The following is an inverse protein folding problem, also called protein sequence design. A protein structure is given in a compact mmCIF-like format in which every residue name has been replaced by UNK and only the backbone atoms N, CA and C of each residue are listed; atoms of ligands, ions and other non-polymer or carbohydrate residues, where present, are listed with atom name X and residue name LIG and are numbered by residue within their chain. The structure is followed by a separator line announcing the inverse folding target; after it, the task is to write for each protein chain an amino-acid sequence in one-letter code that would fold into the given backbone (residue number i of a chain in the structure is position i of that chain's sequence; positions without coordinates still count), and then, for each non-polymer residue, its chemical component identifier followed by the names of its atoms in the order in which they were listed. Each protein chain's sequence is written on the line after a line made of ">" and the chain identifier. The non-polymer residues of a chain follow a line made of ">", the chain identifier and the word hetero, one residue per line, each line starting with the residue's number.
data_IF_212675729417
#
_entry.id   IF_212675729417
#
_cell.length_a   1.000
_cell.length_b   1.000
_cell.length_c   1.000
_cell.angle_alpha   90.00
_cell.angle_beta   90.00
_cell.angle_gamma   90.00
#
_symmetry.space_group_name_H-M   'P 1'
#
loop_
_entity.id
_entity.type
_entity.pdbx_description
1 polymer ?
#
# COMPACT_ATOMS: atom_id res chain seq x y z
N UNK A 1 -29.80 -37.22 -7.31
CA UNK A 1 -30.77 -36.33 -6.78
C UNK A 1 -30.16 -34.99 -6.60
N UNK A 2 -30.04 -34.24 -7.94
CA UNK A 2 -29.98 -32.94 -7.82
C UNK A 2 -30.03 -31.87 -6.97
N UNK A 3 -29.31 -31.48 -6.74
CA UNK A 3 -29.46 -30.29 -5.39
C UNK A 3 -30.05 -29.13 -6.18
N UNK A 4 -30.83 -28.55 -6.67
CA UNK A 4 -31.60 -27.47 -7.20
C UNK A 4 -30.55 -25.99 -6.48
N UNK A 5 -30.24 -25.67 -7.41
CA UNK A 5 -29.14 -24.75 -7.34
C UNK A 5 -30.09 -22.91 -7.17
N UNK A 6 -29.80 -22.63 -5.39
CA UNK A 6 -30.17 -21.67 -4.76
C UNK A 6 -30.75 -21.11 -5.97
N UNK A 7 -31.68 -20.30 -5.76
CA UNK A 7 -32.03 -18.95 -6.68
C UNK A 7 -30.67 -17.56 -5.65
N UNK A 8 -30.29 -16.92 -6.80
CA UNK A 8 -29.55 -15.89 -6.76
C UNK A 8 -30.26 -15.03 -6.01
N UNK A 9 -30.23 -14.28 -4.14
CA UNK A 9 -30.49 -13.90 -3.79
C UNK A 9 -29.88 -12.27 -4.09
N UNK A 10 -30.49 -11.51 -4.83
CA UNK A 10 -30.05 -10.33 -4.85
C UNK A 10 -30.48 -9.32 -4.31
N UNK A 11 -29.51 -8.78 -3.40
CA UNK A 11 -29.68 -7.75 -2.12
C UNK A 11 -30.78 -6.81 -2.72
N UNK A 12 -31.77 -6.38 -2.00
CA UNK A 12 -32.63 -4.84 -2.39
C UNK A 12 -31.48 -3.57 -2.55
N UNK A 13 -31.69 -2.81 -3.32
CA UNK A 13 -30.79 -1.57 -3.67
C UNK A 13 -31.20 -0.26 -2.59
N UNK A 14 -30.15 0.84 -2.47
CA UNK A 14 -30.58 2.04 -1.44
C UNK A 14 -30.59 1.47 -0.18
N UNK A 15 -32.08 2.48 0.02
CA UNK A 15 -32.42 2.46 1.36
C UNK A 15 -32.88 1.15 2.15
N UNK A 16 -33.57 0.33 1.02
CA UNK A 16 -34.52 -0.63 1.51
C UNK A 16 -33.30 -1.96 1.84
N UNK A 17 -32.07 -1.86 0.67
CA UNK A 17 -30.77 -2.91 1.20
C UNK A 17 -30.20 -2.36 2.26
N UNK A 18 -29.93 -1.81 2.53
CA UNK A 18 -29.56 -0.86 3.54
C UNK A 18 -29.82 -1.05 5.12
N UNK A 19 -31.37 -1.16 5.26
CA UNK A 19 -32.28 -1.93 6.63
C UNK A 19 -31.96 -3.29 6.44
N UNK A 20 -32.35 -3.89 5.16
CA UNK A 20 -32.17 -5.03 5.25
C UNK A 20 -30.44 -5.71 5.59
N UNK A 21 -29.40 -5.33 5.71
CA UNK A 21 -28.18 -5.86 5.78
C UNK A 21 -27.07 -4.86 6.79
N UNK A 22 -27.89 -4.15 7.31
CA UNK A 22 -27.04 -3.44 7.99
C UNK A 22 -26.48 -3.87 9.29
N UNK A 23 -26.80 -4.80 9.78
CA UNK A 23 -25.92 -5.30 11.16
C UNK A 23 -25.07 -5.93 10.15
N UNK A 24 -25.07 -6.98 9.46
CA UNK A 24 -23.79 -7.47 8.41
C UNK A 24 -22.71 -6.84 8.17
N UNK A 25 -23.46 -5.36 7.53
CA UNK A 25 -22.73 -4.57 6.51
C UNK A 25 -21.56 -3.72 7.66
N UNK A 26 -22.37 -3.51 8.52
CA UNK A 26 -21.74 -2.87 9.39
C UNK A 26 -20.41 -3.79 10.34
N UNK A 27 -20.76 -4.76 10.53
CA UNK A 27 -19.62 -5.33 11.51
C UNK A 27 -18.42 -5.88 10.43
N UNK A 28 -19.24 -6.17 9.36
CA UNK A 28 -18.47 -6.41 7.80
C UNK A 28 -17.12 -5.21 7.28
N UNK A 29 -17.73 -4.36 6.96
CA UNK A 29 -16.93 -3.33 7.31
C UNK A 29 -16.12 -2.51 8.11
N UNK A 30 -16.78 -2.41 9.54
CA UNK A 30 -15.51 -2.66 9.95
C UNK A 30 -14.33 -3.68 10.35
N UNK A 31 -14.59 -4.84 10.08
CA UNK A 31 -13.49 -5.60 9.60
C UNK A 31 -12.65 -5.44 8.16
N UNK A 32 -13.25 -4.86 7.73
CA UNK A 32 -12.83 -4.20 6.23
C UNK A 32 -11.57 -2.94 6.67
N UNK A 33 -12.47 -2.21 7.29
CA UNK A 33 -12.16 -0.64 7.65
C UNK A 33 -10.45 -1.62 9.05
N UNK A 34 -10.32 -2.19 9.42
CA UNK A 34 -9.22 -2.50 10.29
C UNK A 34 -7.89 -3.30 9.46
N UNK A 35 -8.77 -4.21 8.17
CA UNK A 35 -7.60 -4.56 7.10
C UNK A 35 -6.97 -3.20 6.15
N UNK A 36 -7.93 -2.56 5.76
CA UNK A 36 -7.54 -2.03 4.79
C UNK A 36 -6.78 -0.43 5.54
N UNK A 37 -7.16 0.09 6.62
CA UNK A 37 -5.70 0.68 7.08
C UNK A 37 -4.35 0.72 7.34
N UNK A 38 -4.12 -0.36 7.75
CA UNK A 38 -2.53 -0.87 7.66
C UNK A 38 -2.15 -0.49 6.06
N UNK A 39 -3.13 -2.10 5.23
CA UNK A 39 -2.88 -1.84 4.01
C UNK A 39 -2.56 -0.35 3.05
N UNK A 40 -3.49 0.86 3.45
CA UNK A 40 -3.61 1.97 2.80
C UNK A 40 -2.21 2.56 2.75
N UNK A 41 -2.06 2.50 4.03
CA UNK A 41 -0.44 3.18 4.79
C UNK A 41 1.19 2.67 3.95
N UNK A 42 0.89 1.68 3.84
CA UNK A 42 1.99 0.65 3.87
C UNK A 42 1.87 0.97 1.93
N UNK A 43 0.53 0.58 1.01
CA UNK A 43 0.57 0.96 -0.29
C UNK A 43 1.14 2.47 -0.47
N UNK A 44 0.43 3.38 -0.02
CA UNK A 44 0.75 5.15 -0.70
C UNK A 44 2.27 5.44 0.06
N UNK A 45 2.85 4.75 0.89
CA UNK A 45 4.37 5.16 0.82
C UNK A 45 4.98 4.34 0.31
N UNK A 46 4.50 3.01 -0.24
CA UNK A 46 5.69 2.10 -1.11
C UNK A 46 5.45 2.60 -2.71
N UNK A 47 4.45 3.70 -2.99
CA UNK A 47 3.86 4.54 -4.16
C UNK A 47 4.92 5.80 -3.98
N UNK A 48 5.34 6.47 -2.78
CA UNK A 48 6.20 7.72 -3.11
C UNK A 48 5.53 8.09 -2.47
N UNK A 49 4.18 8.03 -2.33
CA UNK A 49 3.33 9.72 -1.15
C UNK A 49 3.14 9.41 -0.28
N UNK A 50 2.93 10.35 0.59
CA UNK A 50 2.46 10.32 2.37
C UNK A 50 1.34 9.78 2.87
N UNK A 51 1.72 9.25 3.92
CA UNK A 51 0.60 8.16 4.06
C UNK A 51 -0.92 8.22 4.29
N UNK A 52 -1.24 9.11 4.50
CA UNK A 52 -2.54 10.02 4.48
C UNK A 52 -3.50 10.03 3.37
N UNK A 53 -2.12 9.83 2.06
CA UNK A 53 -2.94 10.18 0.82
C UNK A 53 -3.22 8.89 0.57
N UNK A 54 -3.19 7.59 1.07
CA UNK A 54 -3.56 6.47 1.29
C UNK A 54 -5.03 6.47 1.67
N UNK A 55 -5.01 6.99 3.16
CA UNK A 55 -5.97 7.08 3.48
C UNK A 55 -7.19 7.74 3.16
N UNK A 56 -7.00 9.15 2.79
CA UNK A 56 -7.58 10.17 1.88
C UNK A 56 -8.49 9.19 0.97
N UNK A 57 -7.71 8.53 -0.10
CA UNK A 57 -8.18 7.84 -1.02
C UNK A 57 -9.50 6.83 -0.72
N UNK A 58 -8.79 5.88 0.03
CA UNK A 58 -10.10 5.01 0.85
C UNK A 58 -11.08 5.58 1.10
N UNK A 59 -11.12 6.34 2.29
CA UNK A 59 -12.49 7.25 2.53
C UNK A 59 -12.71 7.87 1.31
N UNK A 60 -12.23 8.66 0.40
CA UNK A 60 -13.36 9.07 -0.82
C UNK A 60 -13.60 7.87 -2.02
N UNK A 61 -12.37 6.94 -2.07
CA UNK A 61 -13.59 5.57 -2.37
C UNK A 61 -14.60 5.04 -1.73
N UNK A 62 -14.26 4.57 -0.98
CA UNK A 62 -15.64 4.09 -0.04
C UNK A 62 -16.68 5.18 0.06
N UNK A 63 -16.68 6.22 0.14
CA UNK A 63 -17.88 7.09 0.26
C UNK A 63 -18.87 7.08 -1.50
N UNK A 64 -17.63 7.71 -2.18
CA UNK A 64 -18.08 8.18 -3.94
C UNK A 64 -18.14 7.11 -4.36
N UNK A 65 -17.29 6.20 -5.02
CA UNK A 65 -17.38 4.91 -6.01
C UNK A 65 -18.20 3.80 -5.08
N UNK A 66 -18.43 3.49 -4.16
CA UNK A 66 -19.47 2.73 -3.90
C UNK A 66 -20.95 2.95 -3.70
N UNK A 67 -21.23 4.09 -4.47
CA UNK A 67 -22.65 4.83 -5.03
C UNK A 67 -22.44 4.54 -7.01
N UNK A 68 -21.39 4.23 -6.92
CA UNK A 68 -21.62 4.99 -8.77
C UNK A 68 -21.29 3.46 -9.03
N UNK A 69 -20.69 2.49 -8.35
CA UNK A 69 -20.43 0.82 -8.63
C UNK A 69 -21.74 0.41 -9.01
N UNK A 70 -21.45 -1.05 -9.95
CA UNK A 70 -22.36 -1.78 -10.04
C UNK A 70 -22.17 -3.44 -9.32
N UNK A 71 -21.63 -3.47 -8.29
CA UNK A 71 -21.09 -4.21 -6.99
C UNK A 71 -21.55 -4.12 -6.00
N UNK A 72 -22.32 -5.01 -5.02
CA UNK A 72 -22.50 -4.94 -4.20
C UNK A 72 -21.40 -4.99 -2.73
N UNK A 73 -19.90 -5.59 -2.98
CA UNK A 73 -19.32 -6.21 -2.04
C UNK A 73 -17.63 -5.57 -2.68
N UNK A 74 -17.53 -5.12 -3.80
CA UNK A 74 -16.33 -4.12 -4.15
C UNK A 74 -16.14 -3.34 -3.36
N UNK A 75 -14.65 -3.40 -2.24
CA UNK A 75 -13.69 -2.01 -1.97
C UNK A 75 -12.89 -1.49 -2.90
N UNK A 76 -12.99 -0.27 -2.66
CA UNK A 76 -11.98 0.85 -3.18
C UNK A 76 -10.94 1.66 -2.54
N UNK A 77 -10.63 1.79 -3.06
CA UNK A 77 -9.02 2.53 -2.19
C UNK A 77 -7.91 2.45 -2.90
N UNK A 78 -6.07 2.56 -2.55
CA UNK A 78 -5.02 2.41 -3.47
C UNK A 78 -5.44 0.98 -3.56
N UNK A 79 -4.39 0.62 -4.75
CA UNK A 79 -4.61 -0.64 -5.45
C UNK A 79 -2.96 -0.80 -5.70
N UNK A 80 -2.79 -1.89 -4.72
CA UNK A 80 -1.38 -2.46 -5.27
C UNK A 80 -0.74 -2.52 -6.30
N UNK A 81 -1.61 -2.86 -7.33
CA UNK A 81 -1.17 -2.73 -8.78
C UNK A 81 -0.42 -1.20 -9.37
N UNK A 82 -1.03 -0.10 -9.29
CA UNK A 82 -0.53 0.62 -9.00
C UNK A 82 0.70 1.28 -8.47
N UNK A 83 1.30 0.93 -7.22
CA UNK A 83 2.52 1.20 -6.69
C UNK A 83 3.74 1.45 -7.54
N UNK A 84 3.62 0.41 -8.40
CA UNK A 84 4.95 0.87 -9.44
C UNK A 84 5.26 1.51 -9.95
N UNK A 85 3.76 1.92 -10.85
CA UNK A 85 3.87 3.20 -11.96
C UNK A 85 3.11 4.71 -11.25
N UNK A 86 2.95 4.57 -9.96
CA UNK A 86 2.80 5.64 -9.17
C UNK A 86 4.14 6.37 -8.75
N UNK A 87 4.83 5.25 -8.68
CA UNK A 87 6.39 5.85 -7.72
C UNK A 87 7.01 5.84 -8.92
N UNK A 88 7.03 5.43 -10.33
CA UNK A 88 8.02 5.56 -11.19
C UNK A 88 7.46 7.24 -11.86
N UNK A 89 6.22 7.58 -11.76
CA UNK A 89 5.52 8.68 -11.89
C UNK A 89 6.19 9.79 -11.00
N UNK A 90 6.08 9.33 -9.82
CA UNK A 90 6.63 10.28 -8.84
C UNK A 90 8.40 10.84 -9.03
N UNK A 91 9.08 9.84 -9.10
CA UNK A 91 10.25 9.87 -9.77
C UNK A 91 10.42 10.81 -11.02
N UNK A 92 10.05 10.21 -12.18
CA UNK A 92 10.14 10.79 -13.27
C UNK A 92 9.86 12.23 -13.53
N UNK A 93 8.83 12.59 -12.60
CA UNK A 93 7.96 13.88 -12.54
C UNK A 93 8.68 14.79 -11.77
N UNK A 94 9.18 14.83 -10.82
CA UNK A 94 10.32 14.86 -9.87
C UNK A 94 11.38 15.52 -9.46
N UNK A 95 11.55 14.75 -10.91
CA UNK A 95 13.26 15.48 -10.83
C UNK A 95 14.42 15.47 -10.06
N UNK A 96 13.99 14.41 -8.95
CA UNK A 96 14.90 13.99 -7.48
C UNK A 96 14.04 15.27 -6.44
N UNK A 97 13.28 15.47 -6.81
CA UNK A 97 12.46 16.50 -5.44
C UNK A 97 11.15 15.33 -5.62
N UNK A 98 10.53 14.63 -4.14
CA UNK A 98 9.67 13.54 -4.11
C UNK A 98 8.53 14.05 -3.89
N UNK A 99 8.28 15.72 -3.28
CA UNK A 99 7.69 16.57 -2.92
C UNK A 99 6.82 17.29 -4.14
N UNK A 100 7.62 17.90 -4.50
CA UNK A 100 7.36 18.16 -6.21
C UNK A 100 6.59 17.05 -6.91
N UNK A 101 7.54 15.89 -7.10
CA UNK A 101 7.20 14.79 -8.00
C UNK A 101 5.60 14.30 -7.50
N UNK A 102 5.33 14.49 -6.15
CA UNK A 102 3.73 13.80 -5.72
C UNK A 102 2.80 14.90 -6.15
N UNK A 103 2.99 16.28 -6.16
CA UNK A 103 2.02 17.19 -6.76
C UNK A 103 2.06 17.40 -8.21
N UNK A 104 3.12 16.70 -9.11
CA UNK A 104 2.98 16.56 -10.22
C UNK A 104 2.06 15.05 -11.21
N UNK A 105 2.49 14.26 -9.66
CA UNK A 105 1.81 12.86 -10.26
C UNK A 105 0.27 13.19 -9.92
N UNK A 106 0.04 13.91 -8.41
CA UNK A 106 -1.62 14.31 -8.57
C UNK A 106 -1.94 14.66 -9.79
N UNK A 107 -1.36 15.80 -10.63
CA UNK A 107 -1.99 16.27 -11.83
C UNK A 107 -1.95 15.48 -12.73
N UNK A 108 -1.02 14.41 -12.88
CA UNK A 108 -1.01 13.14 -14.18
C UNK A 108 -2.34 12.63 -13.53
N UNK A 109 -2.82 12.07 -12.66
CA UNK A 109 -3.61 11.37 -11.95
C UNK A 109 -4.86 12.13 -12.24
N UNK A 110 -5.49 13.32 -12.13
CA UNK A 110 -6.36 14.03 -12.45
C UNK A 110 -6.58 13.84 -14.43
N UNK A 111 -5.79 14.44 -15.02
CA UNK A 111 -5.92 14.02 -16.25
C UNK A 111 -5.75 12.62 -17.09
N UNK A 112 -5.80 11.61 -16.44
CA UNK A 112 -6.18 10.29 -16.60
C UNK A 112 -7.07 9.85 -16.31
N UNK A 113 -7.95 10.33 -14.91
CA UNK A 113 -8.96 10.05 -14.54
C UNK A 113 -10.03 10.73 -15.52
N UNK A 114 -10.03 11.85 -16.25
CA UNK A 114 -10.30 12.19 -16.70
C UNK A 114 -10.53 11.47 -18.07
N UNK A 115 -9.47 11.01 -18.98
CA UNK A 115 -9.66 9.92 -20.20
C UNK A 115 -10.19 8.58 -19.65
N UNK A 116 -9.91 8.26 -18.37
CA UNK A 116 -10.22 6.86 -18.15
C UNK A 116 -12.31 6.84 -18.07
N UNK A 117 -12.52 7.88 -17.46
CA UNK A 117 -14.45 8.22 -17.07
C UNK A 117 -14.65 8.98 -19.25
N UNK A 118 -13.69 9.41 -19.80
CA UNK A 118 -14.19 9.29 -21.66
C UNK A 118 -14.00 7.97 -22.20
N UNK A 119 -13.01 7.49 -21.61
CA UNK A 119 -13.44 5.39 -21.96
C UNK A 119 -14.36 4.74 -21.73
N UNK A 120 -14.51 5.20 -20.01
CA UNK A 120 -15.69 4.38 -19.71
C UNK A 120 -17.25 4.51 -20.28
N UNK A 121 -17.41 6.30 -20.82
CA UNK A 121 -18.51 6.71 -21.45
C UNK A 121 -18.47 5.73 -22.59
N UNK A 122 -17.25 5.76 -23.42
CA UNK A 122 -17.48 4.81 -25.12
C UNK A 122 -17.27 3.72 -24.54
N UNK A 123 -17.14 3.30 -23.23
CA UNK A 123 -17.47 1.97 -23.07
C UNK A 123 -16.12 0.96 -23.39
N UNK A 124 -15.33 1.27 -23.79
CA UNK A 124 -13.78 0.87 -23.96
C UNK A 124 -13.43 -0.21 -22.88
N UNK A 125 -14.25 -0.40 -21.71
CA UNK A 125 -13.33 -0.97 -20.84
C UNK A 125 -13.55 -2.55 -21.48
N UNK A 126 -14.67 -2.67 -22.25
CA UNK A 126 -14.93 -4.14 -22.92
C UNK A 126 -13.62 -4.90 -23.54
N UNK A 127 -12.46 -3.93 -23.50
CA UNK A 127 -11.52 -4.30 -24.54
C UNK A 127 -10.80 -4.53 -23.34
N UNK A 128 -10.54 -4.62 -22.08
CA UNK A 128 -9.73 -5.44 -21.13
C UNK A 128 -9.81 -6.98 -21.01
N UNK A 129 -11.21 -7.22 -21.84
CA UNK A 129 -11.46 -8.92 -21.99
C UNK A 129 -10.17 -9.30 -23.56
N UNK A 130 -9.35 -8.11 -24.01
CA UNK A 130 -8.76 -8.96 -25.16
C UNK A 130 -7.15 -9.22 -24.61
N UNK A 131 -7.21 -8.98 -23.30
CA UNK A 131 -5.88 -8.89 -22.96
C UNK A 131 -5.40 -10.15 -22.02
N UNK A 132 -4.49 -10.90 -22.90
CA UNK A 132 -4.11 -12.47 -22.65
C UNK A 132 -3.57 -13.04 -20.97
N UNK A 133 -4.26 -13.97 -20.54
CA UNK A 133 -4.33 -13.60 -19.10
C UNK A 133 -3.09 -13.56 -18.51
N UNK A 134 -2.06 -14.95 -19.33
CA UNK A 134 -0.52 -15.07 -19.51
C UNK A 134 0.32 -13.00 -19.12
N UNK A 135 -0.41 -12.63 -19.58
CA UNK A 135 -0.23 -11.03 -19.98
C UNK A 135 -0.15 -10.77 -18.53
N UNK A 136 -1.43 -10.60 -17.74
CA UNK A 136 -1.86 -10.49 -16.61
C UNK A 136 -0.78 -10.94 -15.43
N UNK A 137 -1.23 -12.17 -15.47
CA UNK A 137 -0.24 -12.70 -14.86
C UNK A 137 1.56 -12.31 -14.77
N UNK A 138 2.43 -12.29 -15.84
CA UNK A 138 3.44 -11.73 -15.63
C UNK A 138 3.76 -10.14 -15.21
N UNK A 139 2.41 -9.33 -15.15
CA UNK A 139 2.46 -8.27 -14.66
C UNK A 139 2.41 -8.04 -13.45
N UNK A 140 1.11 -8.98 -12.30
CA UNK A 140 0.96 -9.27 -11.77
C UNK A 140 2.66 -9.74 -10.60
N UNK A 141 3.20 -10.69 -11.23
CA UNK A 141 4.67 -11.38 -10.76
C UNK A 141 5.57 -10.39 -10.90
N UNK A 142 5.44 -9.34 -12.24
CA UNK A 142 6.63 -8.55 -11.98
C UNK A 142 6.27 -7.27 -10.90
N UNK A 143 4.76 -7.19 -10.62
CA UNK A 143 5.06 -6.15 -9.26
C UNK A 143 5.16 -6.90 -7.93
N UNK A 144 4.79 -7.88 -7.93
CA UNK A 144 5.13 -9.15 -6.53
C UNK A 144 6.63 -8.89 -6.42
N UNK A 145 7.92 -9.21 -7.11
CA UNK A 145 9.26 -9.23 -7.65
C UNK A 145 9.26 -7.75 -7.14
N UNK A 146 8.85 -6.53 -7.88
CA UNK A 146 9.17 -4.96 -7.20
C UNK A 146 9.09 -4.77 -6.06
N UNK A 147 7.73 -5.31 -5.36
CA UNK A 147 7.42 -5.17 -3.98
C UNK A 147 8.29 -5.83 -3.20
N UNK A 148 8.68 -6.82 -3.40
CA UNK A 148 9.45 -8.15 -2.07
C UNK A 148 10.82 -7.29 -2.73
N UNK A 149 11.54 -6.94 -3.66
CA UNK A 149 12.94 -6.03 -3.56
C UNK A 149 12.78 -5.24 -3.10
N UNK A 150 12.02 -4.22 -2.87
CA UNK A 150 11.66 -3.23 -2.53
C UNK A 150 11.81 -3.06 -0.03
N UNK A 151 10.58 -4.01 -0.17
CA UNK A 151 10.20 -4.09 1.00
C UNK A 151 11.54 -4.83 2.20
N UNK A 152 12.13 -5.70 1.52
CA UNK A 152 13.09 -6.94 1.93
C UNK A 152 14.37 -4.79 2.96
N UNK A 153 14.46 -4.13 2.08
CA UNK A 153 15.46 -2.97 2.42
C UNK A 153 14.54 -2.31 3.87
N UNK A 154 13.14 -2.49 3.37
CA UNK A 154 12.66 -1.64 4.71
C UNK A 154 12.45 -2.31 6.04
N UNK A 155 12.00 -3.51 5.93
CA UNK A 155 12.06 -5.09 6.54
C UNK A 155 13.35 -4.75 7.71
N UNK A 156 14.41 -4.39 6.77
CA UNK A 156 15.65 -4.89 7.96
C UNK A 156 16.20 -3.16 7.88
N UNK A 157 15.58 -1.88 7.89
CA UNK A 157 15.72 -1.28 8.43
C UNK A 157 16.95 -0.17 7.57
N UNK A 158 16.83 -0.41 6.38
CA UNK A 158 18.14 0.13 5.37
C UNK A 158 17.65 0.81 4.31
N UNK A 159 18.20 1.73 3.67
CA UNK A 159 17.86 2.51 2.20
C UNK A 159 18.69 2.25 1.48
N UNK A 160 18.53 1.60 0.33
CA UNK A 160 19.91 1.30 -0.29
C UNK A 160 19.90 2.40 -1.90
N UNK A 161 21.07 2.86 -1.88
CA UNK A 161 20.96 3.39 -3.17
C UNK A 161 21.48 2.87 -4.51
N UNK A 162 20.09 2.44 -4.78
CA UNK A 162 19.63 1.93 -6.00
C UNK A 162 19.01 2.34 -6.63
N UNK A 163 18.74 2.83 -7.64
CA UNK A 163 18.39 3.48 -9.31
C UNK A 163 17.76 2.38 -9.91
N UNK A 164 17.87 1.10 -10.16
CA UNK A 164 17.21 0.22 -10.55
C UNK A 164 16.77 -0.94 -9.85
N UNK A 165 15.69 -1.99 -10.97
CA UNK A 165 15.70 -2.73 -9.91
C UNK A 165 16.55 -3.97 -9.52
N UNK A 166 17.34 -4.27 -10.78
CA UNK A 166 18.16 -5.34 -10.52
C UNK A 166 19.48 -4.91 -9.62
N UNK A 167 19.81 -3.37 -9.84
CA UNK A 167 20.54 -2.60 -8.43
C UNK A 167 19.79 -3.20 -7.26
N UNK A 168 18.73 -2.84 -6.89
CA UNK A 168 18.11 -2.84 -5.61
C UNK A 168 18.15 -4.66 -4.97
N UNK A 169 18.03 -5.45 -6.26
CA UNK A 169 17.84 -7.00 -5.83
C UNK A 169 19.23 -7.42 -5.20
N UNK A 170 20.30 -6.49 -6.20
CA UNK A 170 21.78 -7.09 -5.84
C UNK A 170 22.41 -6.77 -4.46
N UNK A 171 21.46 -5.07 -3.92
CA UNK A 171 22.07 -4.50 -2.59
C UNK A 171 21.33 -5.41 -1.78
N UNK A 172 20.48 -6.55 -1.68
CA UNK A 172 20.22 -7.68 -0.77
C UNK A 172 21.19 -7.98 0.43
N UNK A 173 22.47 -8.63 -0.18
CA UNK A 173 23.67 -8.96 0.78
C UNK A 173 24.11 -8.33 1.41
N UNK A 174 24.37 -6.82 0.90
CA UNK A 174 24.84 -5.36 1.93
C UNK A 174 23.87 -5.18 2.51
N UNK A 175 22.74 -5.11 2.36
CA UNK A 175 21.41 -4.68 3.33
C UNK A 175 21.66 -5.79 4.76
N UNK A 176 21.74 -7.16 4.45
CA UNK A 176 21.27 -7.58 5.78
C UNK A 176 22.77 -7.34 6.33
N UNK A 177 24.00 -7.57 6.08
CA UNK A 177 25.33 -6.56 6.70
C UNK A 177 25.05 -5.77 7.41
N UNK A 178 24.44 -4.85 6.54
CA UNK A 178 24.38 -3.09 7.18
C UNK A 178 22.68 -3.36 8.08
N UNK A 179 21.85 -4.05 7.95
CA UNK A 179 20.64 -4.07 8.75
C UNK A 179 20.71 -3.39 10.28
N UNK A 180 19.75 -2.58 10.41
CA UNK A 180 19.67 -2.56 11.93
C UNK A 180 18.63 -3.72 12.27
N UNK A 181 19.44 -4.36 13.73
CA UNK A 181 18.86 -5.42 14.68
C UNK A 181 17.55 -5.18 14.53
N UNK A 182 17.09 -4.12 15.28
CA UNK A 182 15.71 -3.98 16.17
C UNK A 182 14.30 -3.56 15.00
N UNK A 183 14.74 -2.84 14.02
CA UNK A 183 13.81 -2.93 12.94
C UNK A 183 13.45 -4.20 12.20
N UNK A 184 14.65 -5.15 11.80
CA UNK A 184 15.09 -5.97 11.33
C UNK A 184 13.90 -7.68 12.20
N UNK A 185 14.41 -7.14 13.91
CA UNK A 185 13.09 -8.22 14.97
C UNK A 185 11.83 -7.89 14.60
N UNK A 186 11.39 -6.14 14.67
CA UNK A 186 9.86 -6.06 14.41
C UNK A 186 9.84 -5.97 13.02
N UNK A 187 10.52 -6.42 11.66
CA UNK A 187 10.04 -7.04 10.24
C UNK A 187 10.12 -8.69 10.64
N UNK A 188 11.04 -9.17 10.70
CA UNK A 188 10.93 -10.40 10.92
C UNK A 188 9.79 -11.15 11.83
N UNK A 189 9.01 -10.62 12.58
CA UNK A 189 8.42 -11.00 13.45
C UNK A 189 7.64 -11.06 12.89
N UNK A 190 6.77 -9.47 12.16
CA UNK A 190 5.94 -9.25 11.81
C UNK A 190 5.54 -10.48 10.38
N UNK A 191 6.40 -10.75 9.53
CA UNK A 191 6.48 -11.29 8.96
C UNK A 191 5.88 -13.03 9.32
N UNK A 192 6.93 -13.53 10.47
CA UNK A 192 6.60 -15.02 11.13
C UNK A 192 5.12 -14.44 11.72
N UNK A 193 4.56 -13.67 12.18
CA UNK A 193 3.12 -13.86 12.73
C UNK A 193 2.30 -13.95 11.24
N UNK A 194 2.16 -13.12 9.99
CA UNK A 194 1.78 -13.48 8.65
C UNK A 194 1.96 -15.10 8.69
N UNK A 195 2.67 -15.60 8.58
CA UNK A 195 3.14 -16.73 7.91
C UNK A 195 2.37 -17.94 9.00
N UNK A 196 2.65 -17.55 10.56
CA UNK A 196 1.71 -18.45 11.65
C UNK A 196 0.76 -18.49 11.64
N UNK A 197 -0.01 -16.88 11.39
CA UNK A 197 -1.60 -16.72 11.15
C UNK A 197 -2.01 -17.47 10.19
N UNK A 198 -1.35 -17.83 8.78
CA UNK A 198 -2.11 -18.22 7.87
C UNK A 198 -2.39 -19.87 7.85
N UNK A 199 -1.39 -20.53 9.04
CA UNK A 199 -1.53 -21.90 9.35
C UNK A 199 -2.74 -22.02 10.62
N UNK A 200 -3.43 -21.04 11.42
CA UNK A 200 -4.65 -21.00 12.40
C UNK A 200 -5.64 -21.48 11.74
N UNK A 201 -5.93 -22.31 12.01
CA UNK A 201 -6.94 -23.55 11.60
C UNK A 201 -8.63 -22.60 12.54
N UNK A 202 -8.57 -21.83 13.78
CA UNK A 202 -9.41 -21.59 14.64
C UNK A 202 -10.72 -20.36 14.15
N UNK A 203 -11.72 -20.98 13.81
CA UNK A 203 -12.75 -19.89 13.32
C UNK A 203 -12.97 -18.16 13.94
N UNK A 204 -12.70 -18.47 15.56
CA UNK A 204 -12.97 -17.34 16.60
C UNK A 204 -11.63 -16.89 16.03
N UNK A 205 -10.31 -17.31 16.24
CA UNK A 205 -9.08 -16.41 15.54
C UNK A 205 -9.02 -15.72 14.87
N UNK A 206 -9.48 -16.48 13.86
CA UNK A 206 -9.76 -15.57 11.76
C UNK A 206 -10.78 -14.46 11.59
N UNK A 207 -11.42 -14.57 13.38
CA UNK A 207 -12.05 -12.83 13.14
C UNK A 207 -11.68 -11.68 12.86
N UNK A 208 -9.98 -11.97 14.18
CA UNK A 208 -9.15 -10.87 13.82
C UNK A 208 -7.97 -10.96 12.32
N UNK A 209 -7.76 -10.11 12.10
CA UNK A 209 -7.12 -10.05 10.38
C UNK A 209 -5.56 -10.10 11.06
N UNK A 210 -4.89 -10.67 10.62
CA UNK A 210 -3.30 -10.97 10.81
C UNK A 210 -2.71 -9.58 11.09
N UNK A 211 -3.50 -8.66 9.95
CA UNK A 211 -2.45 -6.91 9.30
C UNK A 211 -2.71 -6.04 11.01
N UNK A 212 -3.39 -6.27 11.71
CA UNK A 212 -3.65 -5.97 12.90
C UNK A 212 -3.12 -6.17 14.09
N UNK A 213 -2.80 -7.31 14.47
CA UNK A 213 -1.43 -8.02 15.08
C UNK A 213 -0.47 -7.68 14.92
N UNK A 214 0.14 -7.66 13.70
CA UNK A 214 1.44 -6.83 13.16
C UNK A 214 1.24 -5.61 13.47
N UNK A 215 0.60 -4.68 13.53
CA UNK A 215 0.71 -3.35 14.05
C UNK A 215 0.67 -3.37 15.43
N UNK A 216 -0.12 -4.17 16.14
CA UNK A 216 -0.25 -4.17 17.32
C UNK A 216 1.15 -4.52 17.75
N UNK A 217 2.01 -5.33 17.53
CA UNK A 217 2.73 -6.16 17.93
C UNK A 217 4.12 -5.12 17.83
N UNK A 218 4.10 -5.07 16.52
CA UNK A 218 5.44 -3.78 16.21
C UNK A 218 5.22 -2.59 17.02
N UNK A 219 3.58 -1.85 17.56
CA UNK A 219 3.88 -0.93 18.46
C UNK A 219 4.53 -1.18 19.46
N UNK A 220 4.24 -2.21 19.81
CA UNK A 220 4.43 -2.57 21.46
C UNK A 220 6.66 -2.77 21.63
N UNK A 221 6.94 -3.55 20.14
CA UNK A 221 8.29 -3.17 19.88
C UNK A 221 8.53 -2.24 19.37
N UNK A 222 8.00 -1.26 19.07
CA UNK A 222 8.33 0.12 18.91
C UNK A 222 8.51 0.95 20.05
N UNK A 223 7.53 0.62 21.06
CA UNK A 223 7.67 1.53 22.32
C UNK A 223 8.75 0.79 23.42
N UNK A 224 9.19 -0.47 23.12
CA UNK A 224 9.99 -1.25 23.84
C UNK A 224 11.36 -0.63 23.65
N UNK A 225 11.70 -0.70 22.15
CA UNK A 225 13.16 -0.30 21.63
C UNK A 225 13.51 1.16 21.79
N UNK A 226 12.28 1.81 22.14
CA UNK A 226 12.61 3.48 22.43
C UNK A 226 12.83 4.22 20.67
N UNK A 227 11.28 3.98 19.80
CA UNK A 227 12.05 4.12 18.58
C UNK A 227 11.25 5.83 18.32
N UNK A 228 10.74 6.23 19.21
CA UNK A 228 10.28 7.88 19.51
C UNK A 228 11.75 9.03 19.59
N UNK A 229 12.56 8.39 20.35
CA UNK A 229 13.45 9.22 20.48
C UNK A 229 15.03 8.70 19.69
N UNK A 230 15.55 9.84 19.54
CA UNK A 230 16.80 9.57 18.27
C UNK A 230 17.83 9.20 19.28
N UNK A 231 17.92 8.08 19.37
CA UNK A 231 19.50 7.65 20.44
C UNK A 231 20.31 6.62 19.62
N UNK A 232 21.80 6.41 19.92
CA UNK A 232 22.34 5.15 19.47
C UNK A 232 22.86 4.36 20.64
N UNK A 233 22.59 2.61 20.04
CA UNK A 233 22.89 1.79 21.23
C UNK A 233 23.59 0.63 20.58
N UNK A 234 24.52 -0.03 21.51
CA UNK A 234 25.19 -1.13 20.97
C UNK A 234 24.21 -2.09 21.45
N UNK A 235 24.04 -3.16 19.94
CA UNK A 235 23.19 -4.12 19.60
C UNK A 235 23.48 -5.33 20.41
N UNK A 236 23.44 -5.68 21.59
CA UNK A 236 24.45 -6.79 22.63
C UNK A 236 25.53 -6.27 23.34
N UNK A 237 25.47 -5.38 24.28
CA UNK A 237 26.61 -5.01 24.96
C UNK A 237 27.95 -5.82 25.82
N UNK A 238 26.73 -6.68 25.94
CA UNK A 238 27.64 -7.89 27.05
C UNK A 238 27.96 -9.25 26.30
N UNK A 239 28.04 -9.13 25.05
CA UNK A 239 28.71 -10.30 24.26
C UNK A 239 30.19 -9.79 23.60
N UNK A 240 31.37 -10.60 24.28
CA UNK A 240 32.45 -9.97 23.70
C UNK A 240 33.37 -10.47 22.41
N UNK A 241 32.14 -11.23 21.48
CA UNK A 241 32.22 -11.82 20.20
C UNK A 241 32.20 -11.13 19.35
N UNK A 242 31.06 -9.95 18.67
CA UNK A 242 30.18 -9.33 18.42
C UNK A 242 30.81 -7.93 17.89
N UNK A 243 31.41 -6.95 17.03
CA UNK A 243 32.01 -6.24 16.79
C UNK A 243 31.13 -5.02 17.21
N UNK A 244 31.21 -3.80 17.79
CA UNK A 244 30.32 -3.48 18.52
C UNK A 244 30.17 -2.16 17.28
N UNK A 245 29.10 -2.18 16.66
CA UNK A 245 28.87 -1.47 15.69
C UNK A 245 27.37 -0.98 16.45
N UNK A 246 27.74 0.93 16.48
CA UNK A 246 26.49 1.49 17.02
C UNK A 246 25.47 1.79 15.89
N UNK A 247 24.18 1.50 16.02
CA UNK A 247 23.11 1.33 15.78
C UNK A 247 22.51 2.61 15.87
N UNK A 248 22.06 3.51 15.32
CA UNK A 248 20.95 4.80 15.47
C UNK A 248 19.63 4.36 14.93
N UNK A 249 18.65 4.86 16.48
CA UNK A 249 17.45 4.11 15.84
C UNK A 249 16.63 5.86 16.33
N UNK A 250 15.55 5.75 15.91
CA UNK A 250 14.45 6.99 15.90
C UNK A 250 13.05 6.83 15.00
N UNK A 251 12.80 8.56 14.65
CA UNK A 251 10.83 8.48 14.64
C UNK A 251 11.18 8.00 12.85
N UNK A 252 12.69 7.97 12.43
CA UNK A 252 12.63 8.03 10.81
C UNK A 252 12.09 6.58 10.54
N UNK A 253 11.96 5.65 11.04
CA UNK A 253 11.27 4.72 10.87
C UNK A 253 9.66 4.27 11.40
N UNK A 254 9.00 5.48 12.07
CA UNK A 254 7.75 5.30 12.52
C UNK A 254 6.95 5.93 10.95
N UNK A 255 6.27 5.82 10.92
CA UNK A 255 5.05 6.43 9.89
C UNK A 255 4.32 7.44 10.43
N UNK A 256 5.11 8.75 9.92
CA UNK A 256 4.69 10.40 10.62
C UNK A 256 3.59 10.96 9.41
N UNK A 257 2.82 11.27 11.02
CA UNK A 257 1.40 11.43 10.63
C UNK A 257 1.25 12.95 10.98
N UNK A 258 1.65 14.15 9.92
CA UNK A 258 1.31 15.47 10.74
C UNK A 258 -0.05 15.76 11.45
N UNK A 259 0.97 16.34 12.61
CA UNK A 259 -0.21 17.02 13.31
C UNK A 259 -1.67 17.52 12.87
N UNK A 260 -1.65 17.91 11.94
CA UNK A 260 -2.79 18.54 11.51
C UNK A 260 -2.68 17.68 10.52
N UNK A 261 -4.24 17.13 10.35
CA UNK A 261 -4.65 15.74 9.24
C UNK A 261 -4.99 16.58 8.03
N UNK A 262 -5.76 18.04 7.78
CA UNK A 262 -5.79 18.75 7.13
C UNK A 262 -4.58 18.90 6.17
N UNK A 263 -3.82 19.58 6.49
CA UNK A 263 -1.70 19.85 5.86
C UNK A 263 -1.82 18.76 5.15
N UNK A 264 -2.19 17.44 5.55
CA UNK A 264 -2.44 16.25 3.70
C UNK A 264 -3.22 16.52 3.01
N UNK A 265 -3.97 17.67 2.95
CA UNK A 265 -4.52 17.73 1.64
C UNK A 265 -3.57 18.85 0.61
N UNK A 266 -2.92 18.05 -0.08
CA UNK A 266 -2.16 18.51 -1.35
C UNK A 266 -2.97 18.67 -2.61
N UNK A 267 -2.61 20.11 -3.08
CA UNK A 267 -3.54 20.19 -4.92
C UNK A 267 -2.49 19.65 -5.98
N UNK A 268 -3.11 19.68 -6.94
CA UNK A 268 -2.00 18.98 -8.47
C UNK A 268 -1.76 20.16 -8.66
N UNK A 269 -0.47 19.94 -9.01
CA UNK A 269 0.25 21.40 -10.03
C UNK A 269 0.45 20.58 -11.71
N UNK A 270 0.15 21.26 -12.30
CA UNK A 270 0.20 21.29 -13.55
C UNK A 270 1.13 21.96 -14.09
N UNK A 271 2.12 22.62 -13.62
CA UNK A 271 3.38 22.92 -14.37
C UNK A 271 4.34 22.30 -15.27
N UNK A 272 3.93 20.65 -15.75
CA UNK A 272 4.63 20.03 -16.65
C UNK A 272 3.62 19.57 -17.37
N UNK A 273 2.21 19.51 -17.24
CA UNK A 273 1.54 19.75 -18.71
C UNK A 273 1.60 19.67 -19.67
N UNK A 274 2.61 20.82 -20.02
CA UNK A 274 3.47 20.60 -21.82
C UNK A 274 4.18 19.95 -21.90
N UNK A 275 4.60 18.79 -20.85
CA UNK A 275 5.67 17.98 -21.20
C UNK A 275 5.41 16.78 -21.48
N UNK A 276 6.21 15.98 -22.77
CA UNK A 276 6.00 15.15 -22.99
C UNK A 276 6.24 13.80 -21.59
N UNK A 277 7.16 13.91 -20.90
CA UNK A 277 7.12 13.01 -20.06
C UNK A 277 5.79 13.02 -19.17
N UNK A 278 5.16 14.40 -18.74
CA UNK A 278 3.94 14.82 -18.12
C UNK A 278 3.08 13.54 -18.81
N UNK A 279 2.81 13.50 -20.14
CA UNK A 279 1.22 13.02 -20.74
C UNK A 279 2.21 11.22 -21.28
N UNK A 280 3.69 10.98 -20.93
CA UNK A 280 3.97 9.72 -20.82
C UNK A 280 3.20 8.60 -19.45
N UNK A 281 3.71 9.67 -18.69
CA UNK A 281 3.24 9.29 -17.35
C UNK A 281 1.26 9.16 -16.87
N UNK A 282 0.50 10.05 -17.39
CA UNK A 282 -1.23 10.10 -17.49
C UNK A 282 -1.08 8.83 -18.75
N UNK A 283 -0.74 8.79 -19.65
CA UNK A 283 -1.18 7.32 -20.32
C UNK A 283 -0.51 6.09 -19.77
N UNK A 284 0.21 5.63 -18.64
CA UNK A 284 0.57 4.58 -18.18
C UNK A 284 -0.10 4.63 -16.96
N UNK A 285 -0.70 5.91 -16.13
CA UNK A 285 -1.58 6.06 -14.97
C UNK A 285 -2.92 5.18 -15.53
N UNK A 286 -2.96 5.79 -17.10
CA UNK A 286 -4.59 5.77 -17.41
C UNK A 286 -4.66 4.22 -17.74
N UNK A 287 -3.64 3.47 -18.05
CA UNK A 287 -3.79 2.20 -19.01
C UNK A 287 -3.69 1.14 -17.91
N UNK A 288 -3.49 1.20 -16.50
CA UNK A 288 -2.88 0.03 -15.94
C UNK A 288 -4.31 0.18 -14.65
#
# INVERSE_FOLDING_TARGET
>A
MSKAISTRFIPKSGIAGLVENWRTDILSGFLVFLIALPLCLGISMASGFPPQAGIITAIIGGLLVSRINGSFVTITGPAAGLIVVILDSVQALGGGDAKAGYHYTLAAIVCASVIQTLMGLMKAGKMSAFFPSSAVHGMLAAIGIIIMAKQIHVMLGVKPDAQSLFATIGAIPTSLRDMNPEVAIIGGLGLLILIAWSVVKNRRLKMIPAPIIVVIVGMALAQYFDLDDEHIYLFLPDYPFLPHHEFTIGPKFLVSIPQNFLSGFAFPDFLLIGTSVFWRQVFTICLV
#
